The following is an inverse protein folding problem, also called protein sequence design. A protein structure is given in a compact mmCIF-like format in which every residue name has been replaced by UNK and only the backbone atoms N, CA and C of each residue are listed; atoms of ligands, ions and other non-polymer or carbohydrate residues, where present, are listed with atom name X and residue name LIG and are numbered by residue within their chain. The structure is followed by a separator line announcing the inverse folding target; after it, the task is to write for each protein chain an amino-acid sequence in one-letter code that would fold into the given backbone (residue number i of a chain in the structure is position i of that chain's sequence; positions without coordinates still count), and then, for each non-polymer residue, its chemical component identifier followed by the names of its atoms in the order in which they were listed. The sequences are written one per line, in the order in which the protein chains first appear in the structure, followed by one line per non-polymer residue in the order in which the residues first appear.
data_IF_114801684518
#
_entry.id   IF_114801684518
#
_cell.length_a   1.000
_cell.length_b   1.000
_cell.length_c   1.000
_cell.angle_alpha   90.00
_cell.angle_beta   90.00
_cell.angle_gamma   90.00
#
_symmetry.space_group_name_H-M   'P 1'
#
loop_
_entity.id
_entity.type
_entity.pdbx_description
1 polymer ?
#
# COMPACT_ATOMS: atom_id res chain seq x y z
N UNK A 1 -2.82 -12.63 2.85
CA UNK A 1 -3.93 -12.39 3.81
C UNK A 1 -4.63 -12.13 2.90
N UNK A 2 -4.95 -11.25 1.94
CA UNK A 2 -6.25 -10.91 1.54
C UNK A 2 -6.95 -12.50 0.69
N UNK A 3 -6.48 -13.01 -0.33
CA UNK A 3 -7.09 -14.20 -0.91
C UNK A 3 -7.65 -15.28 0.20
N UNK A 4 -7.02 -15.33 1.46
CA UNK A 4 -7.37 -16.24 2.86
C UNK A 4 -9.05 -15.31 3.21
N UNK A 5 -8.92 -14.09 3.16
CA UNK A 5 -10.24 -13.34 3.10
C UNK A 5 -11.40 -13.19 2.43
N UNK A 6 -11.16 -13.46 1.12
CA UNK A 6 -11.56 -13.77 -0.31
C UNK A 6 -12.76 -15.00 0.64
N UNK A 7 -12.12 -15.97 0.39
CA UNK A 7 -12.44 -17.37 0.33
C UNK A 7 -13.26 -17.94 1.81
N UNK A 8 -12.60 -16.60 2.97
CA UNK A 8 -13.35 -16.86 4.56
C UNK A 8 -14.96 -16.51 4.23
N UNK A 9 -14.72 -15.33 3.50
CA UNK A 9 -16.23 -14.58 3.51
C UNK A 9 -16.94 -15.26 2.35
N UNK A 10 -16.53 -15.91 1.26
CA UNK A 10 -17.12 -16.12 0.28
C UNK A 10 -17.81 -17.55 0.94
N UNK A 11 -17.02 -18.24 1.15
CA UNK A 11 -17.69 -19.69 1.67
C UNK A 11 -18.98 -20.35 2.06
N UNK A 12 -19.76 -19.27 2.53
CA UNK A 12 -21.15 -19.72 2.67
C UNK A 12 -21.85 -18.36 2.16
N UNK A 13 -21.51 -17.66 0.97
CA UNK A 13 -22.27 -16.77 0.15
C UNK A 13 -23.22 -17.71 -0.76
N UNK A 14 -24.43 -17.36 -0.83
CA UNK A 14 -25.17 -18.02 -2.12
C UNK A 14 -25.37 -17.46 -3.29
N UNK A 15 -24.35 -16.03 -3.31
CA UNK A 15 -24.51 -15.34 -4.66
C UNK A 15 -23.19 -15.50 -5.16
N UNK A 16 -23.18 -14.91 -6.17
CA UNK A 16 -21.51 -14.74 -6.71
C UNK A 16 -20.51 -13.62 -5.85
N UNK A 17 -19.33 -14.51 -5.09
CA UNK A 17 -18.97 -13.36 -4.57
C UNK A 17 -17.87 -12.05 -4.96
N UNK A 18 -17.83 -12.32 -6.04
CA UNK A 18 -17.02 -11.12 -6.80
C UNK A 18 -18.30 -9.78 -7.05
N UNK A 19 -19.39 -10.72 -7.92
CA UNK A 19 -20.50 -9.87 -7.62
C UNK A 19 -20.81 -8.36 -6.20
N UNK A 20 -21.17 -9.82 -5.45
CA UNK A 20 -21.62 -9.21 -4.43
C UNK A 20 -20.62 -8.02 -3.22
N UNK A 21 -19.38 -8.66 -2.90
CA UNK A 21 -18.32 -8.33 -2.60
C UNK A 21 -17.53 -6.99 -2.73
N UNK A 22 -17.05 -7.38 -4.25
CA UNK A 22 -15.79 -6.58 -4.90
C UNK A 22 -16.96 -5.40 -6.09
N UNK A 23 -18.10 -5.75 -6.24
CA UNK A 23 -18.71 -4.95 -7.24
C UNK A 23 -19.55 -4.05 -6.46
N UNK A 24 -20.39 -4.71 -5.93
CA UNK A 24 -21.09 -3.90 -5.27
C UNK A 24 -21.27 -3.40 -3.85
N UNK A 25 -20.05 -3.82 -3.15
CA UNK A 25 -19.34 -3.11 -1.59
C UNK A 25 -20.52 -3.58 -0.68
N UNK A 26 -20.75 -5.07 -0.89
CA UNK A 26 -21.98 -5.42 0.40
C UNK A 26 -21.09 -5.92 1.31
N UNK A 27 -21.74 -5.83 2.66
CA UNK A 27 -21.01 -7.07 3.83
C UNK A 27 -21.62 -8.20 3.77
N UNK A 28 -20.76 -9.33 4.30
CA UNK A 28 -21.51 -10.47 5.01
C UNK A 28 -22.06 -10.62 5.06
N UNK A 29 -23.74 -11.47 5.11
CA UNK A 29 -24.33 -11.93 6.12
C UNK A 29 -24.20 -13.35 6.10
N UNK A 30 -23.49 -13.78 5.97
CA UNK A 30 -23.23 -15.20 6.36
C UNK A 30 -22.31 -15.57 7.76
N UNK A 31 -22.10 -16.63 7.87
CA UNK A 31 -20.55 -16.41 8.93
C UNK A 31 -19.68 -16.74 7.87
N UNK A 32 -18.41 -16.15 8.49
CA UNK A 32 -17.15 -15.64 8.16
C UNK A 32 -16.25 -17.04 8.71
N UNK A 33 -15.35 -17.67 8.07
CA UNK A 33 -14.54 -18.29 8.32
C UNK A 33 -13.36 -17.79 9.12
N UNK A 34 -12.75 -18.18 10.35
CA UNK A 34 -11.66 -17.77 11.16
C UNK A 34 -10.40 -17.64 10.04
N UNK A 35 -9.85 -16.83 9.81
CA UNK A 35 -8.78 -16.54 9.23
C UNK A 35 -7.08 -16.47 9.93
N UNK A 36 -5.97 -16.91 9.96
CA UNK A 36 -4.71 -16.74 10.60
C UNK A 36 -3.41 -16.22 9.11
N UNK A 37 -2.94 -15.64 9.75
CA UNK A 37 -2.01 -15.44 8.86
C UNK A 37 -0.11 -16.07 9.77
N UNK A 38 0.62 -16.15 8.69
CA UNK A 38 2.02 -16.04 8.83
C UNK A 38 2.83 -15.33 7.58
N UNK A 39 2.95 -14.00 7.89
CA UNK A 39 3.73 -13.62 6.76
C UNK A 39 5.02 -13.94 6.05
N UNK A 40 5.11 -14.19 4.69
CA UNK A 40 6.15 -14.37 3.83
C UNK A 40 6.47 -12.92 3.55
N UNK A 41 5.66 -12.28 3.09
CA UNK A 41 6.09 -10.41 2.38
C UNK A 41 5.76 -9.75 2.90
N UNK A 42 6.01 -8.06 3.19
CA UNK A 42 5.30 -7.45 3.67
C UNK A 42 5.13 -6.33 2.97
N UNK A 43 3.93 -5.82 2.73
CA UNK A 43 3.38 -4.54 1.93
C UNK A 43 1.95 -3.99 2.56
N UNK A 44 1.29 -4.57 2.07
CA UNK A 44 -0.36 -4.72 2.80
C UNK A 44 -0.73 -4.66 4.02
N UNK A 45 0.12 -4.85 4.98
CA UNK A 45 -0.80 -4.65 6.53
C UNK A 45 -2.11 -5.13 6.39
N UNK A 46 -2.17 -6.11 5.64
CA UNK A 46 -3.00 -7.29 5.62
C UNK A 46 -3.20 -8.48 6.82
N UNK A 47 -2.33 -8.25 7.34
CA UNK A 47 -2.32 -9.24 8.76
C UNK A 47 -3.18 -8.70 10.25
N UNK A 48 -3.59 -7.40 9.98
CA UNK A 48 -3.82 -6.24 10.77
C UNK A 48 -5.38 -5.37 10.30
N UNK A 49 -5.58 -6.01 9.37
CA UNK A 49 -7.03 -5.00 8.66
C UNK A 49 -7.81 -6.07 8.16
N UNK A 50 -9.30 -5.70 7.49
CA UNK A 50 -10.37 -5.92 7.09
C UNK A 50 -10.04 -6.21 5.76
N UNK A 51 -9.33 -5.13 5.25
CA UNK A 51 -8.93 -5.44 3.85
C UNK A 51 -9.46 -6.34 2.80
N UNK A 52 -9.29 -6.72 1.68
CA UNK A 52 -9.23 -8.05 0.66
C UNK A 52 -9.30 -7.64 -0.47
N UNK A 53 -7.98 -7.35 -1.12
CA UNK A 53 -7.97 -7.09 -2.81
C UNK A 53 -7.58 -8.30 -3.62
N UNK A 54 -8.41 -8.41 -4.54
CA UNK A 54 -8.97 -9.50 -5.63
C UNK A 54 -8.33 -8.78 -7.15
N UNK A 55 -8.14 -9.86 -7.91
CA UNK A 55 -7.93 -9.90 -8.99
C UNK A 55 -9.19 -10.69 -10.03
N UNK A 56 -9.79 -10.24 -10.79
CA UNK A 56 -10.89 -10.99 -11.83
C UNK A 56 -10.06 -10.93 -13.32
N UNK A 57 -9.56 -12.29 -13.13
CA UNK A 57 -8.26 -12.32 -14.32
C UNK A 57 -9.33 -11.97 -15.62
N UNK A 58 -10.83 -12.47 -15.63
CA UNK A 58 -11.30 -12.41 -17.68
C UNK A 58 -11.92 -10.84 -17.53
N UNK A 59 -12.55 -10.13 -16.41
CA UNK A 59 -12.15 -8.45 -16.56
C UNK A 59 -11.43 -7.54 -16.21
N UNK A 60 -10.36 -7.77 -16.10
CA UNK A 60 -8.98 -7.42 -15.81
C UNK A 60 -9.22 -6.08 -14.78
N UNK A 61 -9.84 -6.49 -13.53
CA UNK A 61 -9.84 -5.79 -12.66
C UNK A 61 -9.63 -6.30 -11.45
N UNK A 62 -8.80 -5.44 -10.67
CA UNK A 62 -8.17 -5.42 -9.67
C UNK A 62 -8.69 -4.63 -8.34
N UNK A 63 -9.94 -4.76 -7.73
CA UNK A 63 -10.76 -3.81 -6.34
C UNK A 63 -10.29 -4.72 -5.19
N UNK A 64 -10.55 -3.48 -4.40
CA UNK A 64 -10.17 -3.85 -2.90
C UNK A 64 -11.43 -3.29 -2.03
N UNK A 65 -11.68 -4.27 -0.76
CA UNK A 65 -13.02 -3.76 -0.43
C UNK A 65 -12.47 -4.31 1.17
N UNK A 66 -12.67 -2.58 1.87
CA UNK A 66 -12.04 -2.67 3.62
C UNK A 66 -13.57 -3.20 4.06
N UNK A 67 -13.59 -4.40 4.63
CA UNK A 67 -15.17 -5.04 4.72
C UNK A 67 -15.03 -4.04 6.82
N UNK A 68 -16.09 -3.89 6.97
CA UNK A 68 -16.56 -3.30 8.37
C UNK A 68 -16.91 -4.26 9.64
N UNK A 69 -17.00 -5.69 9.02
CA UNK A 69 -17.05 -6.83 9.96
C UNK A 69 -15.72 -7.26 10.18
N UNK A 70 -15.39 -6.93 11.71
CA UNK A 70 -13.94 -7.10 12.62
C UNK A 70 -13.85 -8.51 12.23
N UNK A 71 -14.75 -9.77 12.07
CA UNK A 71 -14.55 -11.09 12.17
C UNK A 71 -14.00 -11.52 10.24
N UNK A 72 -13.29 -10.22 9.25
CA UNK A 72 -12.49 -10.58 8.15
C UNK A 72 -11.28 -10.22 8.71
N UNK A 73 -10.88 -9.20 9.26
CA UNK A 73 -9.58 -9.89 10.23
C UNK A 73 -9.08 -10.79 10.55
N UNK A 74 -7.88 -11.11 10.52
CA UNK A 74 -7.18 -12.12 11.19
C UNK A 74 -6.66 -12.27 12.80
N UNK A 75 -7.53 -13.14 13.19
CA UNK A 75 -7.55 -14.27 14.59
C UNK A 75 -5.89 -13.70 15.34
N UNK A 76 -5.11 -14.10 14.28
CA UNK A 76 -4.39 -14.48 14.67
C UNK A 76 -3.13 -13.87 13.47
N UNK A 77 -1.59 -13.49 13.96
CA UNK A 77 -0.79 -13.30 12.55
C UNK A 77 1.08 -13.55 13.41
N UNK A 78 1.36 -14.53 12.97
CA UNK A 78 2.83 -14.75 12.85
C UNK A 78 3.64 -13.72 11.83
N UNK A 79 4.30 -12.55 12.83
CA UNK A 79 5.38 -11.71 12.24
C UNK A 79 6.65 -12.02 12.20
N UNK A 80 7.12 -13.00 11.37
CA UNK A 80 8.74 -13.50 11.66
C UNK A 80 9.16 -13.16 10.72
N UNK A 81 10.49 -11.97 10.61
CA UNK A 81 10.98 -11.24 9.80
C UNK A 81 12.16 -11.96 8.60
N UNK A 82 12.74 -13.87 9.79
CA UNK A 82 13.10 -14.79 8.77
C UNK A 82 12.46 -14.88 7.84
N UNK A 83 11.08 -14.94 7.81
CA UNK A 83 10.22 -15.76 6.45
C UNK A 83 10.40 -14.87 5.56
N UNK A 84 11.07 -13.33 5.62
CA UNK A 84 10.59 -12.62 4.38
C UNK A 84 12.84 -12.59 3.91
N UNK A 85 13.95 -13.35 4.27
CA UNK A 85 14.81 -12.97 4.22
C UNK A 85 15.37 -13.68 2.75
N UNK A 86 14.33 -14.42 2.53
CA UNK A 86 14.25 -15.39 0.71
C UNK A 86 13.73 -14.87 0.01
N UNK A 87 12.93 -13.61 0.44
CA UNK A 87 11.99 -12.98 -0.76
C UNK A 87 13.37 -12.11 -1.86
N UNK A 88 12.67 -12.84 -3.33
CA UNK A 88 13.72 -11.10 -4.21
C UNK A 88 13.41 -10.12 -3.89
N UNK A 89 15.03 -9.32 -4.38
CA UNK A 89 14.87 -7.95 -3.98
C UNK A 89 13.67 -6.93 -5.01
N UNK A 90 13.95 -7.75 -5.71
CA UNK A 90 12.04 -6.98 -6.85
C UNK A 90 10.98 -7.10 -5.79
N UNK A 91 10.03 -8.25 -5.29
CA UNK A 91 9.28 -7.95 -4.26
C UNK A 91 9.48 -7.68 -3.14
N UNK A 92 10.84 -7.31 -2.49
CA UNK A 92 11.12 -6.66 -1.33
C UNK A 92 10.98 -5.25 -1.32
N UNK A 93 11.31 -4.51 -2.24
CA UNK A 93 11.55 -2.68 -2.65
C UNK A 93 10.27 -2.62 -2.67
N UNK A 94 9.44 -3.60 -3.81
CA UNK A 94 7.71 -2.95 -4.10
C UNK A 94 7.22 -3.18 -2.48
N UNK A 95 7.35 -4.03 -1.93
CA UNK A 95 6.11 -3.71 -0.52
C UNK A 95 6.95 -2.57 0.49
N UNK A 96 8.47 -2.40 0.78
CA UNK A 96 8.93 -0.96 0.64
C UNK A 96 8.17 0.00 0.24
N UNK A 97 7.76 0.18 -1.02
CA UNK A 97 6.98 1.55 -1.45
C UNK A 97 5.55 1.49 -1.40
N UNK A 98 5.13 0.06 -1.49
CA UNK A 98 3.99 -0.21 -1.09
C UNK A 98 3.36 0.21 0.46
N UNK A 99 4.43 0.23 1.32
CA UNK A 99 4.42 0.49 2.88
C UNK A 99 4.27 2.10 3.13
N UNK A 100 5.44 2.55 2.27
CA UNK A 100 5.66 4.55 2.09
C UNK A 100 4.01 4.55 1.83
N UNK A 101 4.14 4.52 0.32
CA UNK A 101 2.73 4.75 -0.61
C UNK A 101 0.99 4.96 0.61
N UNK A 102 1.21 3.80 1.54
CA UNK A 102 -0.23 3.46 2.24
C UNK A 102 0.14 4.72 3.48
N UNK A 103 1.28 5.23 3.87
CA UNK A 103 1.31 6.49 4.88
C UNK A 103 1.36 7.75 3.94
N UNK A 104 1.75 7.30 3.00
CA UNK A 104 1.71 9.04 1.94
C UNK A 104 0.30 9.30 1.42
N UNK A 105 -1.11 7.84 1.35
CA UNK A 105 -2.18 8.85 0.94
C UNK A 105 -3.53 9.16 2.19
N UNK A 106 -2.60 8.66 3.12
CA UNK A 106 -3.59 9.25 4.84
C UNK A 106 -3.09 10.15 5.14
N UNK A 107 -1.81 10.81 4.70
CA UNK A 107 -1.28 11.69 5.09
C UNK A 107 -1.46 13.12 4.75
N UNK A 108 -1.40 12.81 2.95
CA UNK A 108 -1.91 13.82 2.11
C UNK A 108 -3.31 14.00 2.39
N UNK A 109 -4.22 13.32 2.91
CA UNK A 109 -5.23 13.68 3.37
C UNK A 109 -5.69 14.47 4.39
N UNK A 110 -6.88 15.19 4.28
CA UNK A 110 -7.10 16.38 5.27
C UNK A 110 -5.89 17.21 5.63
N UNK A 111 -6.43 18.57 6.35
CA UNK A 111 -5.76 19.56 6.51
C UNK A 111 -4.94 19.24 7.91
N UNK A 112 -5.14 18.52 8.61
CA UNK A 112 -4.81 18.80 10.25
C UNK A 112 -3.05 18.39 10.45
N UNK A 113 -2.74 19.28 11.22
CA UNK A 113 -1.28 19.17 11.98
C UNK A 113 -1.75 18.30 13.49
N UNK A 114 -2.42 16.74 13.32
CA UNK A 114 -2.98 16.25 14.56
C UNK A 114 -1.86 15.13 14.62
N UNK A 115 -2.15 14.62 15.52
CA UNK A 115 -0.93 13.36 16.49
C UNK A 115 -0.90 11.91 15.08
N UNK A 116 -1.83 11.81 14.41
CA UNK A 116 -1.83 10.99 13.20
C UNK A 116 -0.78 10.91 12.13
N UNK A 117 -0.69 12.71 12.14
CA UNK A 117 0.71 13.26 10.86
C UNK A 117 1.93 12.90 11.47
N UNK A 118 2.03 13.68 13.22
CA UNK A 118 3.65 13.01 13.51
C UNK A 118 3.97 11.40 13.26
N UNK A 119 2.62 11.01 13.70
CA UNK A 119 3.19 8.73 13.89
C UNK A 119 3.50 8.79 12.54
N UNK A 120 2.54 9.45 11.04
CA UNK A 120 2.86 8.84 9.97
C UNK A 120 4.51 9.40 9.17
N UNK A 121 4.68 10.73 9.53
CA UNK A 121 6.45 10.98 9.84
C UNK A 121 7.23 10.35 10.28
N UNK A 122 6.94 9.89 11.79
CA UNK A 122 7.73 9.18 12.52
C UNK A 122 8.09 7.52 11.42
N UNK A 123 6.77 6.79 11.12
CA UNK A 123 7.01 5.77 10.26
C UNK A 123 7.56 6.00 8.81
N UNK A 124 7.65 6.87 8.81
CA UNK A 124 8.24 7.10 6.79
C UNK A 124 9.34 7.31 7.07
N UNK A 125 9.92 7.93 8.13
CA UNK A 125 11.69 8.18 8.78
C UNK A 125 11.82 6.84 9.13
N UNK A 126 11.45 6.04 9.91
CA UNK A 126 11.48 5.07 10.30
C UNK A 126 12.21 4.20 8.97
N UNK A 127 11.13 4.18 8.13
CA UNK A 127 10.93 2.90 6.92
C UNK A 127 11.99 3.25 5.94
N UNK A 128 12.77 4.82 5.86
CA UNK A 128 13.68 5.10 4.84
C UNK A 128 14.33 4.92 5.68
N UNK A 129 15.10 4.61 7.08
CA UNK A 129 16.10 4.20 7.48
C UNK A 129 16.49 2.73 7.04
N UNK A 130 15.45 1.83 7.38
CA UNK A 130 15.44 -0.05 7.47
C UNK A 130 15.36 0.05 5.95
N UNK A 131 14.75 0.86 4.92
CA UNK A 131 14.65 0.16 3.51
C UNK A 131 16.31 0.34 2.74
N UNK A 132 16.92 1.73 3.38
CA UNK A 132 18.46 1.78 2.77
C UNK A 132 19.03 0.58 3.38
N UNK A 133 19.24 0.20 4.31
CA UNK A 133 19.69 -0.74 5.41
C UNK A 133 19.64 -2.01 4.92
N UNK A 134 18.14 -2.75 4.02
CA UNK A 134 17.88 -3.92 3.86
C UNK A 134 18.37 -3.88 2.12
N UNK A 135 18.48 -2.79 1.50
CA UNK A 135 18.44 -2.80 0.00
C UNK A 135 20.36 -2.48 -0.02
N UNK A 136 21.00 -2.32 1.10
CA UNK A 136 22.82 -2.71 1.08
C UNK A 136 22.78 -4.17 1.78
N UNK A 137 21.79 -4.96 2.77
CA UNK A 137 22.37 -5.89 2.76
C UNK A 137 20.40 -6.81 3.20
N UNK A 138 20.11 -7.56 2.43
CA UNK A 138 18.75 -8.36 2.08
C UNK A 138 18.76 -9.05 3.10
N UNK A 139 20.19 -9.79 3.81
CA UNK A 139 20.05 -10.41 4.92
C UNK A 139 19.86 -9.95 6.36
N UNK A 140 20.15 -8.42 6.55
CA UNK A 140 19.93 -7.78 7.70
C UNK A 140 18.12 -7.55 8.67
N UNK A 141 18.71 -8.84 9.63
CA UNK A 141 17.60 -9.02 10.77
C UNK A 141 16.71 -8.06 10.74
N UNK A 142 16.91 -6.76 11.62
CA UNK A 142 16.88 -5.53 12.38
C UNK A 142 16.30 -5.06 10.91
N UNK A 143 16.45 -4.36 10.13
CA UNK A 143 16.02 -4.03 9.29
C UNK A 143 14.78 -4.64 8.60
N UNK A 144 14.59 -5.42 8.21
CA UNK A 144 13.53 -6.16 7.93
C UNK A 144 12.32 -6.57 8.83
N UNK A 145 12.96 -6.49 10.32
CA UNK A 145 11.63 -6.77 11.66
C UNK A 145 11.36 -5.21 11.41
N UNK A 146 12.10 -4.17 11.39
CA UNK A 146 11.28 -2.91 11.25
C UNK A 146 10.77 -2.18 10.10
N UNK A 147 11.11 -2.70 8.82
CA UNK A 147 9.81 -3.04 7.97
C UNK A 147 9.02 -3.70 7.83
N UNK A 148 9.03 -5.08 8.32
CA UNK A 148 7.60 -5.39 8.64
C UNK A 148 6.57 -5.14 9.95
N UNK A 149 7.34 -4.31 11.04
CA UNK A 149 6.27 -3.71 12.10
C UNK A 149 5.83 -2.53 11.31
N UNK A 150 6.80 -1.76 10.39
CA UNK A 150 5.89 -0.11 10.26
C UNK A 150 5.07 -0.65 8.76
N UNK A 151 5.05 -1.94 8.42
CA UNK A 151 3.80 -2.12 7.24
C UNK A 151 2.58 -2.55 8.02
N UNK A 152 2.42 -3.06 9.43
CA UNK A 152 1.55 -3.74 10.31
C UNK A 152 0.76 -1.83 10.22
N UNK A 153 1.74 -1.40 10.75
CA UNK A 153 1.15 0.31 11.35
C UNK A 153 0.64 1.46 10.23
N UNK A 154 1.09 0.65 9.10
CA UNK A 154 1.00 1.69 8.06
C UNK A 154 -0.65 1.50 7.40
N UNK A 155 -1.63 0.45 7.73
CA UNK A 155 -2.49 0.50 7.25
C UNK A 155 -3.41 -0.31 8.28
N UNK A 156 -3.05 -0.87 9.57
CA UNK A 156 -4.24 -1.14 10.36
C UNK A 156 -5.14 0.09 11.15
N UNK A 157 -5.59 0.93 10.39
CA UNK A 157 -6.07 2.35 10.86
C UNK A 157 -5.74 3.33 11.40
N UNK A 158 -4.45 2.84 12.24
CA UNK A 158 -4.05 4.07 12.85
C UNK A 158 -3.73 5.30 12.71
N UNK A 159 -3.11 5.37 11.53
CA UNK A 159 -2.75 6.73 10.96
C UNK A 159 -3.74 7.38 10.12
N UNK A 160 -5.08 6.78 9.75
CA UNK A 160 -6.05 7.40 9.71
C UNK A 160 -6.89 7.70 10.18
N UNK A 161 -6.84 7.82 11.68
CA UNK A 161 -8.08 8.43 12.71
C UNK A 161 -8.22 9.64 12.67
N UNK A 162 -8.99 10.17 12.76
CA UNK A 162 -9.52 11.53 12.52
C UNK A 162 -9.04 12.10 10.95
N UNK A 163 -8.57 11.76 9.96
CA UNK A 163 -8.68 12.18 8.82
C UNK A 163 -9.69 11.29 7.59
N UNK A 164 -9.85 12.45 6.84
CA UNK A 164 -10.54 11.57 4.76
C UNK A 164 -9.66 10.92 4.75
N UNK A 165 -9.51 9.77 3.72
CA UNK A 165 -7.88 9.18 3.38
C UNK A 165 -8.45 9.30 1.77
N UNK A 166 -7.35 9.75 0.96
CA UNK A 166 -7.51 9.93 -0.53
C UNK A 166 -6.81 8.66 -1.28
N UNK A 167 -7.08 7.53 -1.79
CA UNK A 167 -6.78 6.80 -2.17
C UNK A 167 -6.31 6.23 -3.69
N UNK A 168 -6.73 7.43 -4.08
CA UNK A 168 -6.21 7.94 -5.51
C UNK A 168 -4.82 7.05 -6.41
N UNK A 169 -3.65 6.72 -5.74
CA UNK A 169 -2.76 5.95 -6.15
C UNK A 169 -2.88 4.83 -6.08
N UNK A 170 -3.23 4.39 -5.24
CA UNK A 170 -4.02 2.99 -4.98
C UNK A 170 -5.12 2.13 -6.29
N UNK A 171 -5.75 3.44 -6.25
CA UNK A 171 -6.69 3.12 -7.42
C UNK A 171 -6.28 2.96 -8.88
N UNK A 172 -5.25 4.26 -8.85
CA UNK A 172 -4.72 3.93 -10.29
C UNK A 172 -4.14 3.02 -10.78
N UNK A 173 -3.40 2.46 -9.88
CA UNK A 173 -1.81 1.36 -9.41
C UNK A 173 -2.63 0.11 -9.35
N UNK A 174 -3.56 -0.62 -9.08
CA UNK A 174 -4.53 -1.20 -9.38
C UNK A 174 -5.12 -1.46 -10.16
N UNK A 175 -5.71 -0.52 -11.42
CA UNK A 175 -6.32 -0.56 -12.32
C UNK A 175 -4.67 -1.01 -13.84
N UNK A 176 -3.95 -0.17 -13.54
CA UNK A 176 -2.92 -0.68 -14.06
C UNK A 176 -2.62 -2.12 -13.61
N UNK A 177 -2.36 -2.96 -12.70
CA UNK A 177 -1.97 -3.72 -12.41
C UNK A 177 -3.29 -5.10 -12.79
N UNK A 178 -4.62 -4.84 -12.60
CA UNK A 178 -5.58 -5.42 -13.33
C UNK A 178 -5.31 -5.92 -15.20
N UNK A 179 -4.67 -4.91 -15.79
CA UNK A 179 -4.73 -5.01 -17.19
C UNK A 179 -2.37 -5.59 -17.30
N UNK A 180 -1.70 -5.33 -16.40
CA UNK A 180 -0.68 -6.03 -16.72
C UNK A 180 0.02 -7.04 -15.65
N UNK A 181 -0.66 -7.25 -15.14
CA UNK A 181 -0.37 -7.78 -13.59
C UNK A 181 0.95 -8.07 -12.94
N UNK A 182 1.62 -6.69 -13.13
CA UNK A 182 2.65 -5.82 -12.54
C UNK A 182 2.46 -6.22 -11.10
N UNK A 183 3.85 -6.15 -10.38
CA UNK A 183 3.81 -6.74 -9.33
C UNK A 183 3.38 -4.64 -8.34
N UNK A 184 2.42 -4.83 -7.15
CA UNK A 184 1.52 -3.91 -6.62
C UNK A 184 2.53 -2.61 -6.40
N UNK A 185 3.47 -3.06 -5.67
CA UNK A 185 4.40 -1.68 -5.50
C UNK A 185 4.92 -1.09 -6.60
N UNK A 186 5.38 -1.97 -7.62
CA UNK A 186 5.71 -1.19 -8.90
C UNK A 186 4.43 -0.29 -9.87
N UNK A 187 3.64 -0.90 -9.71
CA UNK A 187 2.62 0.06 -10.34
C UNK A 187 2.01 1.35 -9.76
N UNK A 188 2.43 1.00 -7.79
CA UNK A 188 2.03 2.47 -7.30
C UNK A 188 3.30 3.20 -7.46
N UNK A 189 4.45 2.68 -7.98
CA UNK A 189 5.72 3.64 -8.21
C UNK A 189 5.31 4.12 -9.09
N UNK A 190 5.03 3.63 -10.23
CA UNK A 190 5.15 4.40 -11.78
C UNK A 190 3.64 5.99 -11.81
N UNK A 191 3.20 5.55 -10.36
CA UNK A 191 1.65 6.75 -10.64
C UNK A 191 2.04 8.01 -9.67
N UNK A 192 2.59 7.40 -8.71
CA UNK A 192 2.65 7.84 -7.66
C UNK A 192 3.35 9.70 -7.90
N UNK A 193 4.17 9.65 -7.99
CA UNK A 193 4.82 11.07 -8.56
C UNK A 193 4.40 11.72 -9.05
N UNK A 194 3.61 11.52 -10.47
CA UNK A 194 3.11 12.12 -11.44
C UNK A 194 1.71 12.86 -10.43
N UNK A 195 0.73 11.80 -9.67
CA UNK A 195 -0.25 12.31 -8.91
C UNK A 195 0.47 13.55 -8.40
N UNK A 196 1.02 13.09 -7.08
CA UNK A 196 1.58 14.17 -5.93
C UNK A 196 1.70 15.31 -6.61
N UNK A 197 3.02 15.37 -7.59
CA UNK A 197 2.77 16.44 -8.93
C UNK A 197 1.57 17.74 -9.00
N UNK A 198 0.57 16.65 -9.43
CA UNK A 198 -0.81 17.43 -9.76
C UNK A 198 -1.35 17.30 -8.59
N UNK A 199 -1.41 17.32 -7.41
CA UNK A 199 -1.81 17.78 -6.02
C UNK A 199 -1.32 18.80 -5.22
N UNK A 200 0.07 19.01 -5.43
CA UNK A 200 0.96 19.79 -4.84
C UNK A 200 0.57 21.16 -4.69
N UNK A 201 0.21 21.79 -5.48
CA UNK A 201 -0.34 23.29 -5.75
C UNK A 201 -1.55 23.38 -4.74
N UNK A 202 -2.57 22.02 -4.54
CA UNK A 202 -3.92 22.46 -3.89
C UNK A 202 -3.43 21.83 -1.84
N UNK A 203 -2.24 21.69 -1.90
CA UNK A 203 -2.01 21.14 -0.66
C UNK A 203 -0.43 21.36 -0.30
N UNK A 204 0.16 22.62 -0.79
CA UNK A 204 1.50 23.08 -0.69
C UNK A 204 1.62 23.20 0.91
N UNK A 205 1.06 23.52 2.10
CA UNK A 205 1.74 23.79 3.31
C UNK A 205 1.75 21.95 3.82
N UNK A 206 1.08 20.84 3.39
CA UNK A 206 1.63 19.89 3.68
C UNK A 206 2.72 19.21 2.93
N UNK A 207 2.74 19.11 2.10
CA UNK A 207 4.23 18.92 1.09
C UNK A 207 5.22 19.82 1.54
N UNK A 208 5.03 21.06 2.14
CA UNK A 208 5.75 21.63 3.04
C UNK A 208 6.34 20.83 3.88
N UNK A 209 5.74 20.38 5.03
CA UNK A 209 5.48 19.74 5.99
C UNK A 209 5.98 18.53 5.50
N UNK A 210 5.70 17.41 4.79
CA UNK A 210 6.40 16.09 3.82
C UNK A 210 7.92 16.82 4.04
N UNK A 211 8.12 17.68 3.02
CA UNK A 211 9.87 17.63 2.91
C UNK A 211 10.90 17.81 4.15
N UNK A 212 9.97 18.90 5.17
CA UNK A 212 10.77 19.32 6.35
C UNK A 212 11.02 18.05 7.50
N UNK A 213 9.97 17.35 7.17
CA UNK A 213 9.77 16.75 8.54
C UNK A 213 10.33 15.15 8.20
N UNK A 214 10.16 14.66 6.80
CA UNK A 214 10.41 13.34 6.53
C UNK A 214 12.09 13.19 5.72
N UNK A 215 12.10 13.91 4.90
CA UNK A 215 13.32 14.33 4.42
C UNK A 215 14.39 15.54 4.62
N UNK A 216 14.33 16.35 5.81
CA UNK A 216 14.80 17.25 6.09
C UNK A 216 15.54 18.39 5.52
N UNK A 217 14.03 18.71 3.83
CA UNK A 217 14.75 19.16 3.19
C UNK A 217 13.67 20.85 2.99
N UNK A 218 13.69 21.68 2.32
CA UNK A 218 12.66 22.76 1.90
C UNK A 218 13.43 23.22 0.47
N UNK A 219 12.48 23.66 -0.52
CA UNK A 219 10.69 23.91 -0.32
C UNK A 219 10.30 22.51 -0.72
N UNK A 220 8.62 22.35 -0.66
CA UNK A 220 7.85 21.34 -0.74
C UNK A 220 8.62 20.57 -2.09
N UNK A 221 8.58 21.27 -3.15
CA UNK A 221 9.39 20.28 -4.55
C UNK A 221 10.42 19.73 -4.19
N UNK A 222 11.56 19.76 -3.37
CA UNK A 222 12.56 19.24 -3.26
C UNK A 222 12.23 18.12 -2.19
N UNK A 223 10.98 17.65 -1.63
CA UNK A 223 10.48 16.59 -0.91
C UNK A 223 10.06 15.31 -1.79
N UNK A 224 9.43 15.83 -2.66
CA UNK A 224 8.93 15.21 -3.83
C UNK A 224 10.34 14.74 -4.64
N UNK A 225 11.07 15.56 -4.83
CA UNK A 225 12.48 15.28 -5.75
C UNK A 225 13.23 13.65 -4.95
N UNK A 226 13.15 14.48 -3.31
CA UNK A 226 13.92 13.28 -2.79
C UNK A 226 13.01 12.08 -2.38
N UNK A 227 12.30 12.18 -2.69
CA UNK A 227 11.36 10.99 -2.91
C UNK A 227 11.70 10.36 -3.93
N UNK A 228 11.68 10.76 -5.15
CA UNK A 228 12.28 10.66 -6.33
C UNK A 228 13.27 10.03 -6.53
N UNK A 229 14.36 10.42 -5.48
CA UNK A 229 15.95 10.16 -5.47
C UNK A 229 15.86 8.68 -4.42
N UNK A 230 15.08 8.81 -3.45
CA UNK A 230 14.87 7.62 -2.74
C UNK A 230 14.29 5.87 -3.56
N UNK A 231 13.44 6.36 -4.22
CA UNK A 231 12.36 5.64 -5.35
C UNK A 231 13.57 4.81 -6.36
N UNK A 232 14.98 6.12 -7.08
CA UNK A 232 15.97 5.23 -7.40
C UNK A 232 17.00 4.97 -7.04
N UNK A 233 16.71 4.99 -5.60
CA UNK A 233 18.05 4.19 -4.90
C UNK A 233 17.81 2.83 -4.92
N UNK A 234 16.26 2.64 -4.57
CA UNK A 234 15.48 1.50 -4.62
C UNK A 234 15.68 0.71 -5.51
N UNK A 235 15.63 1.23 -6.81
CA UNK A 235 15.43 0.72 -8.26
C UNK A 235 13.96 0.13 -8.29
N UNK A 236 13.24 1.15 -7.55
CA UNK A 236 11.71 0.77 -8.88
C UNK A 236 11.78 1.70 -9.79
N UNK A 237 10.54 1.00 -10.47
CA UNK A 237 9.60 1.33 -12.25
C UNK A 237 9.23 2.46 -11.66
N UNK A 238 9.31 3.55 -12.51
CA UNK A 238 8.59 4.75 -12.17
C UNK A 238 8.24 5.40 -13.16
N UNK A 239 7.51 4.42 -14.40
CA UNK A 239 6.58 4.46 -15.96
C UNK A 239 6.10 3.80 -15.81
N UNK A 240 4.77 3.80 -16.54
CA UNK A 240 3.99 2.73 -16.98
C UNK A 240 4.32 1.95 -18.07
N UNK A 241 4.96 2.63 -18.82
CA UNK A 241 4.93 1.83 -19.91
C UNK A 241 6.29 0.85 -20.04
N UNK A 242 7.37 1.08 -18.74
CA UNK A 242 7.95 -0.19 -18.58
C UNK A 242 7.44 -1.26 -17.52
N UNK A 243 6.11 -1.20 -17.39
CA UNK A 243 5.29 -2.19 -16.90
C UNK A 243 4.45 -2.74 -17.70
N UNK A 244 4.40 -2.63 -18.96
CA UNK A 244 3.79 -3.37 -19.86
C UNK A 244 2.16 -2.41 -20.14
N UNK A 245 2.50 -1.29 -19.80
CA UNK A 245 0.75 -0.55 -20.38
C UNK A 245 0.83 0.38 -22.08
N UNK A 246 -0.16 -0.13 -22.89
CA UNK A 246 0.12 0.08 -23.84
C UNK A 246 -1.06 1.26 -24.38
N UNK A 247 -0.82 2.12 -25.23
CA UNK A 247 -1.97 3.67 -25.46
C UNK A 247 -3.31 2.85 -25.74
N UNK A 248 -3.38 1.57 -26.46
CA UNK A 248 -4.58 1.48 -26.38
C UNK A 248 -5.15 0.51 -24.83
N UNK A 249 -4.75 0.49 -24.14
CA UNK A 249 -4.86 0.28 -22.93
C UNK A 249 -5.80 1.40 -21.81
N UNK A 250 -5.12 2.63 -22.33
CA UNK A 250 -5.49 3.92 -21.25
C UNK A 250 -7.16 4.43 -21.27
N UNK A 251 -7.69 3.96 -22.73
CA UNK A 251 -9.13 3.79 -22.44
C UNK A 251 -10.40 3.57 -21.73
N UNK A 252 -9.64 2.35 -21.51
CA UNK A 252 -10.00 0.46 -20.13
C UNK A 252 -9.45 1.47 -18.93
N UNK A 253 -8.04 1.91 -18.24
CA UNK A 253 -7.96 2.23 -17.16
C UNK A 253 -8.23 3.62 -16.53
N UNK A 254 -9.15 4.23 -17.46
CA UNK A 254 -10.15 5.43 -17.02
C UNK A 254 -11.57 5.16 -16.65
#
# INVERSE_FOLDING_TARGET
CDYAKAVAVSVHCPEDPWEKYYLRFEEPECPILPVGCVLTMVGTGSEMNAGSVITNQETRQKIGHVFADEAVMPRFSILNPRFTLTLPREQMVAGIYDIFNHICEQYFSGEDDNTSDYLSEGLMRSLLCSSRAANRDPQDYEARSNIMWTATWALNTLVSRGKSTDWMVHMLGQAVGGYTNATHGMTLAAVSLPYYRHILPYGLDKFKRFAVQVWGVDPAEEGLAAMEGWMKELGLTMNTSALGVTEDMLEGLL
#
